data_IF_398677014739
#
_entry.id   IF_398677014739
#
_cell.length_a   1.000
_cell.length_b   1.000
_cell.length_c   1.000
_cell.angle_alpha   90.00
_cell.angle_beta   90.00
_cell.angle_gamma   90.00
#
_symmetry.space_group_name_H-M   'P 1'
#
loop_
_entity.id
_entity.type
_entity.pdbx_description
1 polymer ?
#
# COMPACT_ATOMS: atom_id res chain seq x y z
N UNK A 1 57.54 36.73 -18.96
CA UNK A 1 56.71 36.28 -20.52
C UNK A 1 56.50 34.68 -20.36
N UNK A 2 57.69 34.19 -20.45
CA UNK A 2 57.52 32.60 -20.13
C UNK A 2 56.17 31.97 -18.96
N UNK A 3 57.07 32.24 -17.85
CA UNK A 3 56.13 31.90 -16.22
C UNK A 3 54.79 32.71 -17.02
N UNK A 4 54.07 33.89 -17.24
CA UNK A 4 52.54 34.19 -18.01
C UNK A 4 51.90 33.10 -18.08
N UNK A 5 53.21 32.59 -19.79
CA UNK A 5 52.39 32.18 -20.41
C UNK A 5 51.99 30.38 -20.16
N UNK A 6 52.51 29.69 -19.41
CA UNK A 6 52.50 28.66 -18.90
C UNK A 6 51.44 28.54 -17.73
N UNK A 7 51.65 29.78 -16.69
CA UNK A 7 50.52 29.82 -15.54
C UNK A 7 49.16 29.70 -16.73
N UNK A 8 49.05 30.50 -17.73
CA UNK A 8 47.67 30.80 -18.64
C UNK A 8 47.70 29.30 -19.06
N UNK A 9 48.57 28.60 -19.76
CA UNK A 9 47.97 27.05 -20.17
C UNK A 9 47.61 26.59 -19.30
N UNK A 10 48.56 26.11 -17.80
CA UNK A 10 48.00 25.47 -16.50
C UNK A 10 46.06 25.79 -16.45
N UNK A 11 45.97 27.34 -16.22
CA UNK A 11 44.74 27.20 -15.72
C UNK A 11 43.59 26.85 -16.70
N UNK A 12 43.93 27.06 -17.96
CA UNK A 12 43.67 26.62 -19.12
C UNK A 12 43.44 25.28 -19.02
N UNK A 13 44.27 24.17 -19.12
CA UNK A 13 44.06 22.74 -18.85
C UNK A 13 42.88 22.63 -17.94
N UNK A 14 43.18 23.22 -16.64
CA UNK A 14 42.50 23.19 -15.54
C UNK A 14 40.35 23.30 -16.00
N UNK A 15 40.68 23.94 -16.80
CA UNK A 15 39.34 24.58 -16.61
C UNK A 15 38.61 24.17 -18.30
N UNK A 16 39.58 23.38 -18.91
CA UNK A 16 38.84 22.56 -20.00
C UNK A 16 38.91 21.06 -19.29
N UNK A 17 39.38 20.68 -18.29
CA UNK A 17 39.32 19.71 -17.56
C UNK A 17 38.29 19.32 -17.00
N UNK A 18 37.28 20.26 -15.88
CA UNK A 18 36.45 20.49 -15.00
C UNK A 18 35.19 20.98 -16.26
N UNK A 19 35.35 21.38 -17.29
CA UNK A 19 34.30 21.43 -18.35
C UNK A 19 33.80 19.95 -18.73
N UNK A 20 35.15 19.66 -18.96
CA UNK A 20 34.79 17.83 -19.52
C UNK A 20 33.94 16.89 -18.24
N UNK A 21 34.15 17.58 -17.53
CA UNK A 21 33.38 16.65 -15.84
C UNK A 21 32.34 17.10 -16.07
N UNK A 22 32.29 18.28 -16.03
CA UNK A 22 30.68 18.35 -16.21
C UNK A 22 30.02 18.11 -17.07
N UNK A 23 30.42 18.11 -18.73
CA UNK A 23 29.85 17.49 -19.61
C UNK A 23 29.95 15.96 -19.88
N UNK A 24 30.70 15.39 -19.06
CA UNK A 24 30.69 14.03 -18.74
C UNK A 24 29.67 13.38 -18.12
N UNK A 25 29.77 14.49 -17.03
CA UNK A 25 28.58 13.99 -15.76
C UNK A 25 26.96 14.12 -16.50
N UNK A 26 27.23 15.09 -17.19
CA UNK A 26 25.37 15.21 -18.12
C UNK A 26 25.39 13.93 -19.05
N UNK A 27 26.27 13.30 -19.79
CA UNK A 27 26.09 12.27 -20.36
C UNK A 27 25.71 11.05 -19.25
N UNK A 28 26.77 10.83 -18.61
CA UNK A 28 26.23 9.77 -17.64
C UNK A 28 24.70 9.84 -16.80
N UNK A 29 24.61 11.30 -16.62
CA UNK A 29 23.06 11.52 -16.36
C UNK A 29 21.94 11.27 -17.17
N UNK A 30 22.18 11.46 -19.13
CA UNK A 30 21.17 11.49 -19.65
C UNK A 30 21.49 9.94 -20.08
N UNK A 31 22.49 9.22 -20.14
CA UNK A 31 22.49 7.33 -20.26
C UNK A 31 21.53 6.82 -19.16
N UNK A 32 21.56 7.47 -18.10
CA UNK A 32 20.29 6.68 -17.04
C UNK A 32 19.47 7.05 -16.96
N UNK A 33 18.73 8.09 -17.28
CA UNK A 33 17.47 8.71 -17.31
C UNK A 33 16.77 7.67 -17.57
N UNK A 34 16.73 7.08 -18.55
CA UNK A 34 15.42 5.85 -19.13
C UNK A 34 15.45 5.10 -18.37
N UNK A 35 16.42 4.78 -17.60
CA UNK A 35 16.42 3.38 -16.44
C UNK A 35 15.53 3.74 -15.22
N UNK A 36 15.99 5.22 -14.68
CA UNK A 36 15.50 5.94 -13.47
C UNK A 36 14.03 6.01 -14.07
N UNK A 37 13.64 6.46 -14.63
CA UNK A 37 12.25 6.40 -15.33
C UNK A 37 11.44 5.06 -15.31
N UNK A 38 11.83 4.20 -16.16
CA UNK A 38 11.73 2.52 -15.82
C UNK A 38 11.19 1.96 -14.74
N UNK A 39 12.59 2.60 -13.61
CA UNK A 39 11.96 2.22 -12.45
C UNK A 39 10.95 2.89 -11.42
N UNK A 40 11.09 3.88 -11.80
CA UNK A 40 9.37 4.69 -11.50
C UNK A 40 8.45 4.70 -11.37
N UNK A 41 8.15 4.22 -12.93
CA UNK A 41 6.74 3.55 -13.25
C UNK A 41 6.80 2.31 -13.10
N UNK A 42 7.52 1.39 -12.59
CA UNK A 42 7.24 0.15 -11.72
C UNK A 42 6.76 0.16 -10.63
N UNK A 43 7.63 1.70 -9.55
CA UNK A 43 6.84 1.67 -8.31
C UNK A 43 5.93 2.22 -8.47
N UNK A 44 5.52 3.07 -9.45
CA UNK A 44 3.93 3.70 -9.54
C UNK A 44 3.07 2.33 -9.55
N UNK A 45 3.41 1.44 -10.40
CA UNK A 45 2.22 0.29 -11.22
C UNK A 45 2.28 -0.51 -9.46
N UNK A 46 3.43 -0.50 -8.65
CA UNK A 46 3.26 -1.51 -7.69
C UNK A 46 2.86 -0.90 -6.41
N UNK A 47 3.24 0.40 -6.17
CA UNK A 47 1.88 0.85 -5.22
C UNK A 47 0.55 1.30 -5.67
N UNK A 48 0.00 1.11 -6.71
CA UNK A 48 -1.25 1.03 -7.12
C UNK A 48 -2.30 -0.18 -6.31
N UNK A 49 -1.25 -1.21 -6.19
CA UNK A 49 -1.91 -2.82 -5.93
C UNK A 49 -1.53 -2.50 -4.65
N UNK A 50 -0.80 -2.07 -3.96
CA UNK A 50 -0.81 -1.86 -2.31
C UNK A 50 -1.70 -0.91 -1.61
N UNK A 51 -2.34 -0.07 -1.88
CA UNK A 51 -3.33 1.16 -1.37
C UNK A 51 -4.40 0.00 -1.07
N UNK A 52 -5.09 -0.48 -2.22
CA UNK A 52 -6.15 -1.40 -2.23
C UNK A 52 -6.51 -2.19 -0.93
N UNK A 53 -5.50 -2.44 -0.05
CA UNK A 53 -5.51 -3.28 1.19
C UNK A 53 -5.32 -2.63 2.72
N UNK A 54 -5.48 -1.22 2.22
CA UNK A 54 -5.01 -0.04 3.35
C UNK A 54 -6.32 0.16 4.24
N UNK A 55 -5.86 0.20 5.47
CA UNK A 55 -7.21 0.72 6.56
C UNK A 55 -6.91 2.17 6.38
N UNK A 56 -7.97 3.14 5.61
CA UNK A 56 -7.85 4.64 5.31
C UNK A 56 -8.67 4.93 6.43
N UNK A 57 -9.33 4.48 7.41
CA UNK A 57 -9.73 5.06 8.50
C UNK A 57 -8.86 5.24 9.46
N UNK A 58 -7.82 4.35 9.64
CA UNK A 58 -6.51 4.89 10.56
C UNK A 58 -5.68 6.39 10.02
N UNK A 59 -5.42 7.49 11.14
CA UNK A 59 -5.26 8.89 10.81
C UNK A 59 -3.92 8.64 10.11
N UNK A 60 -3.18 7.99 10.73
CA UNK A 60 -1.58 7.88 10.50
C UNK A 60 -1.41 6.87 8.95
N UNK A 61 -2.10 6.21 8.79
CA UNK A 61 -2.34 5.47 7.19
C UNK A 61 -2.86 6.40 6.06
N UNK A 62 -4.30 7.33 7.12
CA UNK A 62 -4.19 8.37 5.70
C UNK A 62 -3.21 8.93 5.52
N UNK A 63 -2.88 9.45 6.20
CA UNK A 63 -1.42 10.27 6.05
C UNK A 63 -0.53 10.23 5.81
N UNK A 64 -0.10 8.80 5.52
CA UNK A 64 0.85 8.38 4.68
C UNK A 64 0.53 8.09 3.47
N UNK A 65 -0.78 7.50 3.00
CA UNK A 65 -1.23 7.22 1.81
C UNK A 65 -1.41 8.60 0.97
N UNK A 66 -1.52 9.97 1.61
CA UNK A 66 -2.18 10.97 1.16
C UNK A 66 -0.24 11.63 0.79
N UNK A 67 0.57 11.33 1.52
CA UNK A 67 1.97 11.77 1.12
C UNK A 67 2.35 10.83 0.07
N UNK A 68 2.25 9.51 -0.42
CA UNK A 68 2.29 8.83 -1.50
C UNK A 68 1.78 8.98 -2.36
N UNK A 69 0.22 9.45 -2.69
CA UNK A 69 -0.29 10.08 -3.55
C UNK A 69 0.40 11.45 -4.09
N UNK A 70 0.99 12.52 -3.58
CA UNK A 70 1.46 13.20 -3.69
C UNK A 70 2.88 13.62 -4.33
N UNK A 71 3.46 12.33 -3.75
CA UNK A 71 4.44 11.90 -4.65
C UNK A 71 4.42 10.99 -5.69
N UNK A 72 3.60 10.66 -5.95
CA UNK A 72 3.41 10.16 -7.24
C UNK A 72 2.88 10.56 -8.43
N UNK A 73 2.13 11.78 -7.55
CA UNK A 73 1.34 12.66 -9.00
C UNK A 73 2.75 13.77 -9.38
N UNK A 74 4.08 13.92 -8.25
CA UNK A 74 5.04 14.94 -8.40
C UNK A 74 5.49 13.85 -9.48
N UNK A 75 5.90 12.47 -9.25
CA UNK A 75 6.70 11.50 -10.36
C UNK A 75 5.90 11.48 -11.78
N UNK A 76 5.16 11.20 -11.87
CA UNK A 76 4.58 11.27 -12.85
C UNK A 76 4.19 12.69 -13.82
N UNK A 77 3.69 13.72 -13.16
CA UNK A 77 4.38 15.00 -13.89
C UNK A 77 6.17 15.39 -14.21
N UNK A 78 6.62 15.06 -13.47
CA UNK A 78 8.33 14.91 -14.25
C UNK A 78 8.78 13.84 -15.26
N UNK A 79 7.54 12.33 -15.16
CA UNK A 79 8.00 11.67 -15.97
C UNK A 79 6.80 12.04 -17.55
N UNK A 80 5.90 12.93 -17.44
CA UNK A 80 5.34 13.35 -18.67
C UNK A 80 5.71 14.71 -19.08
N UNK A 81 6.91 15.42 -18.10
CA UNK A 81 7.61 16.12 -18.49
C UNK A 81 9.15 15.55 -19.04
N UNK A 82 9.30 14.84 -19.16
CA UNK A 82 10.63 14.22 -19.71
C UNK A 82 9.84 13.44 -21.19
N UNK A 83 8.93 12.63 -21.39
CA UNK A 83 8.33 12.01 -22.87
C UNK A 83 7.90 13.44 -23.33
N UNK A 84 7.43 14.60 -23.04
CA UNK A 84 7.20 15.46 -23.97
C UNK A 84 8.49 16.26 -24.52
N UNK A 85 9.62 15.99 -23.48
CA UNK A 85 11.10 16.47 -23.87
C UNK A 85 11.74 15.98 -24.87
N UNK A 86 11.45 14.21 -25.05
CA UNK A 86 11.89 13.70 -25.93
C UNK A 86 10.91 13.49 -27.44
N UNK A 87 9.58 13.88 -27.20
CA UNK A 87 8.87 14.23 -28.21
C UNK A 87 8.92 15.30 -29.19
N UNK A 88 9.91 15.97 -29.13
CA UNK A 88 10.36 17.46 -29.89
C UNK A 88 10.98 17.15 -31.23
N UNK A 89 9.76 16.84 -32.45
CA UNK A 89 10.19 16.89 -33.53
C UNK A 89 11.49 16.69 -34.52
N UNK A 90 11.78 15.39 -34.19
CA UNK A 90 11.89 14.40 -36.06
C UNK A 90 11.98 13.53 -36.12
N UNK A 91 11.53 12.43 -37.02
CA UNK A 91 11.73 11.24 -37.88
C UNK A 91 12.35 10.13 -37.13
N UNK A 92 11.74 8.59 -37.02
CA UNK A 92 12.41 7.67 -37.25
C UNK A 92 13.20 7.37 -36.35
N UNK A 93 13.08 6.33 -35.38
CA UNK A 93 14.31 5.25 -34.49
C UNK A 93 14.75 5.87 -33.50
N UNK A 94 14.24 5.17 -32.19
CA UNK A 94 15.47 5.18 -30.98
C UNK A 94 16.20 6.09 -30.85
N UNK A 95 15.91 7.51 -31.05
CA UNK A 95 16.76 8.46 -30.70
C UNK A 95 16.39 8.40 -28.85
N UNK A 96 17.70 8.38 -28.43
CA UNK A 96 17.74 8.42 -26.87
C UNK A 96 17.34 9.70 -26.21
N UNK A 97 16.29 8.92 -25.06
CA UNK A 97 15.82 11.00 -24.30
C UNK A 97 17.42 11.75 -23.96
N UNK A 98 18.09 10.90 -23.72
CA UNK A 98 19.38 11.73 -23.20
C UNK A 98 20.08 13.04 -24.49
N UNK A 99 19.61 12.44 -25.85
CA UNK A 99 20.11 13.68 -26.92
C UNK A 99 19.05 14.49 -26.61
N UNK A 100 18.17 14.53 -26.91
CA UNK A 100 16.95 15.19 -27.06
C UNK A 100 16.93 15.96 -25.73
N UNK A 101 17.31 15.98 -24.31
CA UNK A 101 17.43 16.53 -23.25
C UNK A 101 18.55 17.64 -23.50
N UNK A 102 19.24 17.31 -23.63
CA UNK A 102 20.83 17.65 -24.15
C UNK A 102 20.64 18.62 -24.99
N UNK A 103 20.03 18.73 -26.20
CA UNK A 103 19.72 19.54 -27.67
C UNK A 103 18.69 20.03 -27.04
N UNK A 104 17.59 20.20 -25.97
CA UNK A 104 16.85 21.21 -25.35
C UNK A 104 17.65 21.90 -24.71
N UNK A 105 18.80 21.98 -24.32
CA UNK A 105 19.72 23.22 -23.63
C UNK A 105 18.98 23.13 -22.25
N UNK A 106 18.53 21.91 -21.83
CA UNK A 106 18.29 21.81 -20.27
C UNK A 106 19.38 20.81 -19.13
N UNK A 107 19.95 20.88 -18.05
CA UNK A 107 20.19 19.71 -17.26
C UNK A 107 19.63 18.77 -17.10
N UNK A 108 19.92 17.71 -17.94
CA UNK A 108 20.01 16.45 -17.15
C UNK A 108 20.40 16.34 -16.55
N UNK A 109 20.87 16.46 -15.43
CA UNK A 109 21.44 16.30 -14.11
C UNK A 109 20.29 16.39 -13.41
N UNK A 110 19.87 17.15 -13.16
CA UNK A 110 18.63 18.36 -12.43
C UNK A 110 17.44 17.13 -12.56
N UNK A 111 17.16 17.06 -13.96
CA UNK A 111 16.40 16.06 -14.02
C UNK A 111 16.00 14.73 -13.53
N UNK A 112 18.08 14.25 -13.79
CA UNK A 112 17.54 12.91 -12.86
C UNK A 112 18.05 12.98 -11.29
N UNK A 113 18.50 14.28 -10.95
CA UNK A 113 18.64 14.35 -9.27
C UNK A 113 16.91 14.29 -8.82
N UNK A 114 16.56 15.12 -9.33
CA UNK A 114 15.03 15.32 -9.11
C UNK A 114 13.86 14.04 -9.53
N UNK A 115 14.42 13.20 -10.17
CA UNK A 115 13.27 11.57 -10.40
C UNK A 115 14.22 10.96 -9.22
N UNK A 116 15.42 11.07 -9.17
CA UNK A 116 16.07 9.90 -7.80
C UNK A 116 15.65 10.28 -6.30
N UNK A 117 15.56 11.77 -6.13
CA UNK A 117 14.63 12.23 -4.81
C UNK A 117 13.84 11.87 -4.81
N UNK A 118 12.64 12.06 -5.59
CA UNK A 118 11.49 11.94 -5.61
C UNK A 118 11.05 10.51 -5.44
N UNK A 119 11.75 9.30 -5.79
CA UNK A 119 12.19 8.28 -5.92
C UNK A 119 11.94 7.80 -4.40
N UNK A 120 12.70 8.37 -4.14
CA UNK A 120 13.65 7.98 -2.77
C UNK A 120 12.75 8.51 -1.61
N UNK A 121 11.94 9.88 -1.95
CA UNK A 121 10.90 10.01 -1.31
C UNK A 121 9.61 9.13 -0.97
N UNK A 122 9.43 8.40 -2.15
CA UNK A 122 8.33 7.70 -2.13
C UNK A 122 8.53 6.32 -1.34
N UNK A 123 10.15 6.08 -1.71
CA UNK A 123 10.21 4.95 -1.18
C UNK A 123 10.54 4.44 0.76
N UNK A 124 10.92 5.94 0.94
CA UNK A 124 10.39 6.32 2.68
C UNK A 124 9.35 6.22 3.35
N UNK A 125 8.27 6.75 2.24
CA UNK A 125 6.83 6.30 2.74
C UNK A 125 6.24 4.94 2.43
N UNK A 126 6.61 4.58 1.54
CA UNK A 126 6.42 2.88 1.62
C UNK A 126 6.79 2.53 2.04
N UNK A 127 7.74 2.62 2.80
CA UNK A 127 8.56 1.79 4.18
C UNK A 127 7.93 2.17 5.31
N UNK A 128 7.26 3.30 5.39
CA UNK A 128 6.24 3.83 6.92
C UNK A 128 4.99 3.22 6.53
N UNK A 129 4.72 2.83 5.22
CA UNK A 129 3.06 2.67 5.14
C UNK A 129 3.50 0.89 5.36
N UNK A 130 4.40 0.50 4.99
CA UNK A 130 4.67 -1.41 5.58
C UNK A 130 4.85 -0.95 7.12
N UNK A 131 5.47 -0.58 7.88
CA UNK A 131 5.56 -0.11 9.05
C UNK A 131 4.56 0.12 9.76
N UNK A 132 3.64 0.75 9.27
CA UNK A 132 1.94 0.94 9.81
C UNK A 132 1.37 -0.02 9.75
N UNK A 133 1.28 -0.58 8.37
CA UNK A 133 0.45 -2.10 8.50
C UNK A 133 0.64 -2.90 9.13
N UNK A 134 2.52 -3.35 9.22
CA UNK A 134 2.72 -4.04 10.12
C UNK A 134 2.42 -3.82 11.58
N UNK A 135 2.56 -2.70 11.66
CA UNK A 135 1.79 -2.40 13.19
C UNK A 135 0.41 -2.31 13.89
N UNK A 136 -0.37 -1.97 12.16
CA UNK A 136 -1.48 -2.43 13.20
C UNK A 136 -1.87 -3.87 12.53
N UNK A 137 -0.80 -4.70 12.06
CA UNK A 137 -0.74 -6.36 12.46
C UNK A 137 0.22 -6.66 13.47
N UNK A 138 0.51 -5.54 14.85
CA UNK A 138 0.88 -6.22 16.09
C UNK A 138 0.22 -5.20 17.04
N UNK A 139 -0.28 -4.20 16.81
CA UNK A 139 -0.67 -3.06 17.96
C UNK A 139 -1.81 -3.02 17.97
N UNK A 140 -2.83 -2.87 17.42
CA UNK A 140 -4.32 -2.97 17.83
C UNK A 140 -5.53 -4.37 18.16
N UNK A 141 -5.76 -4.32 19.27
CA UNK A 141 -6.41 -5.43 19.82
C UNK A 141 -7.34 -5.69 18.63
N UNK A 142 -7.34 -6.71 17.79
CA UNK A 142 -8.39 -6.89 16.34
C UNK A 142 -9.76 -6.35 16.26
N UNK A 143 -10.04 -7.03 18.08
CA UNK A 143 -11.51 -7.10 18.59
C UNK A 143 -11.98 -5.44 18.39
N UNK A 144 -10.77 -4.29 18.16
CA UNK A 144 -11.36 -3.05 18.40
C UNK A 144 -11.89 -2.42 17.16
N UNK A 145 -12.14 -3.08 15.97
CA UNK A 145 -12.60 -3.20 14.58
C UNK A 145 -13.65 -3.67 14.67
N UNK A 146 -14.51 -4.34 15.34
CA UNK A 146 -15.79 -4.91 15.81
C UNK A 146 -16.36 -3.20 15.97
N UNK A 147 -17.45 -2.96 15.47
CA UNK A 147 -18.87 -1.49 16.11
C UNK A 147 -19.53 -2.02 17.52
N UNK A 148 -19.56 -2.81 17.21
CA UNK A 148 -21.17 -3.87 18.35
C UNK A 148 -20.15 -4.09 19.54
N UNK A 149 -20.07 -3.45 21.03
CA UNK A 149 -19.63 -3.90 22.28
C UNK A 149 -19.51 -5.16 22.62
N UNK A 150 -20.92 -5.73 22.39
CA UNK A 150 -20.78 -7.26 22.69
C UNK A 150 -19.59 -8.41 21.62
N UNK A 151 -19.46 -7.85 20.81
CA UNK A 151 -18.84 -8.64 19.30
C UNK A 151 -17.58 -8.61 19.73
N UNK A 152 -17.21 -7.09 20.35
CA UNK A 152 -15.86 -6.79 20.84
C UNK A 152 -15.29 -7.78 22.14
N UNK A 153 -16.56 -7.78 23.45
CA UNK A 153 -16.07 -8.52 24.40
C UNK A 153 -16.14 -9.91 24.06
N UNK A 154 -16.95 -10.88 22.99
CA UNK A 154 -16.88 -11.84 22.60
C UNK A 154 -15.76 -12.13 22.02
N UNK A 155 -14.90 -11.71 21.48
CA UNK A 155 -13.86 -11.78 20.63
C UNK A 155 -12.87 -11.73 21.45
N UNK A 156 -12.63 -10.82 22.06
CA UNK A 156 -11.60 -10.33 23.30
C UNK A 156 -11.43 -11.71 24.59
N UNK A 157 -12.78 -12.22 24.41
CA UNK A 157 -12.86 -13.03 25.90
C UNK A 157 -12.49 -14.26 25.40
N UNK A 158 -12.93 -14.54 23.77
CA UNK A 158 -12.70 -16.18 23.61
C UNK A 158 -11.60 -16.16 22.53
N UNK A 159 -11.02 -15.27 22.32
CA UNK A 159 -9.58 -15.02 21.48
C UNK A 159 -9.01 -14.36 21.79
N UNK A 160 -8.81 -13.01 22.31
CA UNK A 160 -7.60 -12.45 22.70
C UNK A 160 -7.48 -11.04 21.58
N UNK A 161 -6.45 -11.68 20.92
CA UNK A 161 -5.14 -11.09 20.07
C UNK A 161 -5.48 -11.21 19.06
N UNK A 162 -5.88 -12.67 18.92
CA UNK A 162 -5.88 -13.43 17.63
C UNK A 162 -6.91 -12.45 16.68
N UNK A 163 -6.05 -13.15 14.72
CA UNK A 163 -6.69 -12.05 13.74
C UNK A 163 -7.64 -13.25 12.64
N UNK A 164 -7.53 -14.20 13.33
CA UNK A 164 -8.36 -15.09 12.12
C UNK A 164 -8.24 -16.35 13.47
N UNK A 165 -9.44 -17.33 12.95
CA UNK A 165 -9.59 -18.92 13.44
C UNK A 165 -10.64 -19.56 13.23
N UNK A 166 -10.26 -20.65 13.44
CA UNK A 166 -11.21 -21.78 12.62
C UNK A 166 -12.52 -21.66 12.70
N UNK A 167 -13.05 -21.89 11.84
CA UNK A 167 -14.94 -21.85 12.01
C UNK A 167 -15.31 -22.57 12.69
N UNK A 168 -14.94 -24.23 13.19
CA UNK A 168 -14.73 -24.86 14.45
C UNK A 168 -14.94 -23.99 15.85
N UNK A 169 -13.45 -23.27 16.00
CA UNK A 169 -13.58 -22.70 17.16
C UNK A 169 -14.56 -21.29 17.27
N UNK A 170 -14.76 -20.23 16.26
CA UNK A 170 -16.10 -19.58 16.15
C UNK A 170 -17.66 -20.61 16.53
N UNK A 171 -17.58 -21.64 16.32
CA UNK A 171 -18.90 -22.53 16.84
C UNK A 171 -19.19 -22.48 18.02
N UNK A 172 -17.54 -23.14 18.32
CA UNK A 172 -17.32 -23.39 19.81
C UNK A 172 -17.95 -22.20 20.88
N UNK A 173 -17.24 -21.13 20.37
CA UNK A 173 -17.37 -20.34 21.61
C UNK A 173 -18.85 -19.84 21.04
N UNK A 174 -19.71 -19.15 20.39
CA UNK A 174 -20.80 -19.07 19.87
C UNK A 174 -21.82 -19.61 20.71
N UNK A 175 -21.98 -21.44 20.94
CA UNK A 175 -22.05 -22.29 21.74
C UNK A 175 -22.28 -22.44 23.24
N UNK A 176 -20.72 -21.95 23.65
CA UNK A 176 -20.52 -21.15 25.20
C UNK A 176 -21.38 -19.91 25.44
N UNK A 177 -21.77 -19.06 24.53
CA UNK A 177 -22.23 -17.63 24.35
C UNK A 177 -23.90 -18.62 24.76
N UNK A 178 -24.36 -18.96 23.87
CA UNK A 178 -25.91 -19.43 24.08
C UNK A 178 -26.32 -20.34 25.12
N UNK A 179 -25.19 -21.09 25.37
CA UNK A 179 -25.39 -21.89 26.92
C UNK A 179 -25.20 -20.99 28.10
N UNK A 180 -24.43 -20.04 28.29
CA UNK A 180 -24.37 -19.25 29.41
C UNK A 180 -25.45 -17.91 29.22
N UNK A 181 -26.14 -17.47 28.30
CA UNK A 181 -26.86 -16.72 28.28
C UNK A 181 -28.17 -17.38 28.02
N UNK A 182 -28.42 -18.50 28.40
CA UNK A 182 -29.76 -19.36 28.21
C UNK A 182 -30.40 -19.24 26.78
N UNK A 183 -29.90 -19.87 25.81
CA UNK A 183 -30.65 -18.57 24.57
C UNK A 183 -31.53 -19.68 23.89
N UNK A 184 -31.70 -21.11 24.36
CA UNK A 184 -32.50 -22.33 24.05
C UNK A 184 -32.01 -22.38 22.71
N UNK A 185 -30.76 -22.07 22.35
CA UNK A 185 -30.26 -22.77 20.44
C UNK A 185 -29.22 -23.82 20.87
N UNK A 186 -29.87 -24.94 20.17
CA UNK A 186 -28.66 -26.61 20.50
C UNK A 186 -27.75 -26.24 19.47
N UNK A 187 -26.57 -27.19 20.15
CA UNK A 187 -25.02 -27.06 19.85
C UNK A 187 -25.36 -27.37 18.32
N UNK A 188 -26.09 -28.46 17.42
CA UNK A 188 -26.15 -28.88 16.19
C UNK A 188 -26.50 -27.64 15.49
N UNK A 189 -27.80 -26.97 15.87
CA UNK A 189 -27.98 -25.73 15.19
C UNK A 189 -27.29 -24.60 15.66
N UNK A 190 -26.38 -24.38 16.24
CA UNK A 190 -25.22 -23.74 16.77
C UNK A 190 -23.89 -23.66 15.51
N UNK A 191 -23.52 -25.10 15.33
CA UNK A 191 -22.59 -25.57 14.25
C UNK A 191 -23.09 -25.66 12.70
N UNK A 192 -24.32 -25.75 12.57
CA UNK A 192 -24.50 -25.23 11.38
C UNK A 192 -24.87 -23.93 10.66
N UNK A 193 -25.29 -23.33 11.73
CA UNK A 193 -25.51 -21.67 11.63
C UNK A 193 -24.25 -20.79 11.29
N UNK A 194 -23.30 -21.36 12.06
CA UNK A 194 -22.16 -21.20 11.86
C UNK A 194 -21.26 -21.12 10.80
N UNK A 195 -21.41 -22.43 10.41
CA UNK A 195 -20.84 -22.65 8.26
C UNK A 195 -21.77 -21.79 7.81
N UNK A 196 -23.01 -21.64 8.09
CA UNK A 196 -23.81 -21.02 6.90
C UNK A 196 -23.85 -19.64 6.40
N UNK A 197 -22.99 -18.91 7.77
CA UNK A 197 -22.61 -18.02 8.13
C UNK A 197 -21.77 -17.67 7.29
N UNK A 198 -20.42 -18.46 7.60
CA UNK A 198 -18.93 -18.81 6.77
C UNK A 198 -18.41 -19.47 6.00
N UNK A 199 -20.10 -20.11 5.33
CA UNK A 199 -19.82 -20.79 3.87
C UNK A 199 -18.69 -20.55 2.94
N UNK A 200 -17.92 -21.56 2.49
CA UNK A 200 -16.79 -21.81 1.68
C UNK A 200 -15.50 -21.25 2.61
N UNK A 201 -15.63 -20.69 3.70
CA UNK A 201 -14.34 -20.97 4.45
C UNK A 201 -13.78 -21.27 5.78
N UNK A 202 -12.78 -21.73 5.66
CA UNK A 202 -12.45 -22.71 6.59
C UNK A 202 -11.86 -21.87 8.21
N UNK A 203 -11.47 -20.36 7.92
CA UNK A 203 -11.27 -19.79 9.11
C UNK A 203 -11.81 -18.39 8.90
N UNK A 204 -12.14 -17.89 9.83
CA UNK A 204 -12.47 -16.58 10.53
C UNK A 204 -12.00 -15.41 10.75
N UNK A 205 -11.50 -14.54 9.81
CA UNK A 205 -10.73 -13.09 10.53
C UNK A 205 -12.26 -12.25 11.46
N UNK A 206 -11.56 -11.63 12.04
CA UNK A 206 -12.05 -10.71 12.79
C UNK A 206 -13.20 -9.76 12.37
N UNK A 207 -12.53 -8.93 10.97
CA UNK A 207 -13.77 -8.57 9.95
C UNK A 207 -15.11 -9.29 9.18
N UNK A 208 -14.22 -10.42 9.42
CA UNK A 208 -15.20 -11.36 8.65
C UNK A 208 -16.52 -11.51 9.81
N UNK A 209 -16.17 -12.04 10.96
CA UNK A 209 -17.01 -12.33 11.88
C UNK A 209 -17.88 -11.06 12.47
N UNK A 210 -17.02 -9.72 12.30
CA UNK A 210 -18.23 -7.91 11.65
C UNK A 210 -19.05 -8.23 10.69
N UNK A 211 -18.98 -8.57 9.72
CA UNK A 211 -20.19 -8.58 8.74
C UNK A 211 -21.17 -9.61 9.24
N UNK A 212 -21.20 -10.41 10.22
CA UNK A 212 -22.29 -11.01 10.59
C UNK A 212 -22.96 -10.25 11.91
N UNK A 213 -21.88 -9.93 12.82
CA UNK A 213 -22.60 -9.70 14.01
C UNK A 213 -22.38 -8.09 14.66
N UNK A 214 -21.88 -7.51 13.82
CA UNK A 214 -21.66 -6.01 14.34
C UNK A 214 -22.62 -5.06 14.30
N UNK A 215 -23.39 -5.68 13.46
CA UNK A 215 -25.10 -4.82 13.42
C UNK A 215 -26.26 -5.33 14.79
N UNK A 216 -25.98 -5.94 15.34
CA UNK A 216 -26.55 -6.54 16.54
C UNK A 216 -25.95 -7.31 17.50
N UNK A 217 -26.66 -7.40 19.18
CA UNK A 217 -25.73 -8.19 20.11
C UNK A 217 -25.80 -9.77 19.51
N UNK A 218 -24.70 -10.57 19.71
CA UNK A 218 -24.73 -11.92 19.35
C UNK A 218 -26.07 -13.11 19.87
N UNK A 219 -26.51 -12.51 21.22
CA UNK A 219 -27.79 -13.34 21.60
C UNK A 219 -28.88 -13.24 20.63
N UNK A 220 -29.10 -11.21 20.34
CA UNK A 220 -30.45 -11.33 19.19
C UNK A 220 -30.20 -11.91 17.70
N UNK A 221 -28.91 -12.16 17.30
CA UNK A 221 -28.37 -12.19 15.85
C UNK A 221 -28.32 -14.13 16.21
N UNK A 222 -28.10 -14.50 17.04
CA UNK A 222 -28.32 -15.86 17.27
C UNK A 222 -29.59 -16.46 17.14
N UNK A 223 -30.25 -15.73 17.90
CA UNK A 223 -31.95 -16.16 18.42
C UNK A 223 -32.51 -15.93 16.75
N UNK A 224 -32.27 -14.75 16.07
CA UNK A 224 -32.57 -14.30 15.05
C UNK A 224 -32.84 -15.76 14.18
N UNK A 225 -31.14 -15.77 13.80
CA UNK A 225 -30.94 -16.99 12.92
C UNK A 225 -31.64 -18.14 13.55
N UNK A 226 -31.48 -18.34 14.24
CA UNK A 226 -32.05 -20.26 14.41
C UNK A 226 -33.38 -19.97 14.26
N UNK A 227 -33.96 -18.89 14.52
CA UNK A 227 -35.88 -19.09 14.51
C UNK A 227 -35.88 -19.16 12.89
N UNK A 228 -35.17 -18.16 12.10
CA UNK A 228 -35.04 -18.60 10.71
C UNK A 228 -34.62 -19.91 10.22
N UNK A 229 -33.78 -20.52 10.77
CA UNK A 229 -33.59 -22.15 10.68
C UNK A 229 -34.33 -22.72 10.46
N UNK A 230 -35.00 -23.08 11.92
CA UNK A 230 -36.46 -23.25 12.04
C UNK A 230 -37.82 -23.31 10.97
N UNK A 231 -37.91 -22.04 11.16
CA UNK A 231 -38.72 -22.12 10.01
C UNK A 231 -38.42 -22.59 8.99
N UNK A 232 -37.39 -22.21 7.67
CA UNK A 232 -36.63 -23.15 6.74
C UNK A 232 -36.99 -24.45 6.91
N UNK A 233 -36.84 -25.31 7.81
CA UNK A 233 -37.54 -26.64 8.26
C UNK A 233 -38.72 -26.87 8.31
N UNK A 234 -39.41 -26.14 8.65
CA UNK A 234 -40.56 -26.32 8.46
C UNK A 234 -41.96 -25.88 7.04
N UNK A 235 -41.15 -25.74 6.32
CA UNK A 235 -41.39 -25.39 4.96
C UNK A 235 -41.30 -26.55 4.03
N UNK A 236 -40.65 -27.55 4.44
CA UNK A 236 -39.85 -28.58 3.56
C UNK A 236 -40.40 -30.23 4.47
#
# INVERSE_FOLDING_TARGET
>A
MVSTIAGLTVDLAYAIHNLYKEVKARIDAAEHLPNTCRRCVRLIDQIDGMVDGCNVDDKRTRTILENISSCMEELDDLIDRMIKLGATKQGGGGVCICLNVASAGKDAMKVEDDLERTEEELRKHLDSLVQATQLHTYSTRTSNKLEQVDSRRFWDEHFGDMREVSVKAIAEALNHECETKNLGVDTATVVQLTKDCFSGKETVTVLGFGEVFNKASIPDTMVSLAKRARAKTSLL
#
